data_IF_296225183990
#
_entry.id   IF_296225183990
#
_cell.length_a   1.000
_cell.length_b   1.000
_cell.length_c   1.000
_cell.angle_alpha   90.00
_cell.angle_beta   90.00
_cell.angle_gamma   90.00
#
_symmetry.space_group_name_H-M   'P 1'
#
loop_
_entity.id
_entity.type
_entity.pdbx_description
1 polymer ?
#
# COMPACT_ATOMS: atom_id res chain seq x y z
N UNK A 1 -25.12 11.88 25.60
CA UNK A 1 -24.51 10.91 24.24
C UNK A 1 -24.28 9.43 25.06
N UNK A 2 -25.17 8.83 24.42
CA UNK A 2 -24.98 7.02 24.45
C UNK A 2 -23.29 6.62 24.86
N UNK A 3 -23.17 5.83 25.84
CA UNK A 3 -21.95 5.16 26.15
C UNK A 3 -21.00 4.33 24.95
N UNK A 4 -21.79 3.59 24.12
CA UNK A 4 -21.89 3.06 22.66
C UNK A 4 -21.57 3.93 21.74
N UNK A 5 -22.25 5.26 21.31
CA UNK A 5 -21.84 6.24 20.25
C UNK A 5 -20.27 7.13 20.68
N UNK A 6 -20.08 7.26 21.83
CA UNK A 6 -18.67 7.69 22.37
C UNK A 6 -17.57 6.93 22.04
N UNK A 7 -17.75 6.09 22.17
CA UNK A 7 -16.64 4.81 21.60
C UNK A 7 -16.15 4.22 20.22
N UNK A 8 -17.75 4.22 19.58
CA UNK A 8 -17.11 4.54 18.24
C UNK A 8 -17.24 6.31 17.30
N UNK A 9 -17.16 6.57 17.94
CA UNK A 9 -16.52 8.25 17.52
C UNK A 9 -14.87 7.96 17.89
N UNK A 10 -14.59 7.14 18.87
CA UNK A 10 -13.22 7.35 19.52
C UNK A 10 -12.09 6.52 18.23
N UNK A 11 -13.14 5.10 18.32
CA UNK A 11 -12.68 4.21 17.03
C UNK A 11 -12.37 4.82 15.93
N UNK A 12 -13.37 5.40 15.19
CA UNK A 12 -13.22 6.56 13.94
C UNK A 12 -12.05 7.32 13.93
N UNK A 13 -11.26 7.86 14.84
CA UNK A 13 -11.05 9.28 15.29
C UNK A 13 -9.21 8.05 14.95
N UNK A 14 -8.97 7.17 16.00
CA UNK A 14 -7.52 5.94 15.77
C UNK A 14 -7.91 5.28 14.31
N UNK A 15 -9.00 5.07 13.64
CA UNK A 15 -8.82 4.43 12.48
C UNK A 15 -8.51 5.50 11.22
N UNK A 16 -8.52 6.74 11.53
CA UNK A 16 -8.63 8.21 10.97
C UNK A 16 -6.82 8.45 10.76
N UNK A 17 -6.21 8.31 12.11
CA UNK A 17 -5.44 8.34 12.48
C UNK A 17 -4.38 7.00 11.76
N UNK A 18 -4.57 5.99 11.89
CA UNK A 18 -4.14 4.47 11.19
C UNK A 18 -3.67 5.19 9.98
N UNK A 19 -5.19 5.12 9.00
CA UNK A 19 -5.41 5.68 7.51
C UNK A 19 -3.92 6.55 7.44
N UNK A 20 -4.21 7.67 7.94
CA UNK A 20 -2.64 8.81 7.55
C UNK A 20 -1.49 8.31 7.66
N UNK A 21 -1.26 7.24 8.74
CA UNK A 21 -0.05 6.56 9.35
C UNK A 21 0.44 5.57 7.67
N UNK A 22 -0.56 4.71 7.72
CA UNK A 22 0.08 3.72 6.23
C UNK A 22 -0.07 4.87 4.91
N UNK A 23 -0.85 5.83 5.14
CA UNK A 23 -0.82 6.47 3.81
C UNK A 23 0.55 7.21 3.72
N UNK A 24 0.99 7.61 5.11
CA UNK A 24 2.77 8.13 5.29
C UNK A 24 3.52 7.57 4.30
N UNK A 25 3.68 6.50 5.06
CA UNK A 25 4.38 4.89 5.23
C UNK A 25 4.46 4.77 3.27
N UNK A 26 3.67 4.84 2.69
CA UNK A 26 3.57 4.29 1.35
C UNK A 26 4.29 5.30 0.70
N UNK A 27 3.78 6.39 1.12
CA UNK A 27 4.19 7.34 0.16
C UNK A 27 5.95 7.46 0.06
N UNK A 28 6.69 7.01 1.31
CA UNK A 28 8.19 6.83 1.20
C UNK A 28 8.57 5.93 0.86
N UNK A 29 7.64 5.01 0.24
CA UNK A 29 8.54 3.72 -0.57
C UNK A 29 8.72 3.84 -1.75
N UNK A 30 9.97 3.97 -2.74
CA UNK A 30 10.02 3.70 -3.70
C UNK A 30 8.88 3.33 -4.64
N UNK A 31 8.71 3.77 -5.92
CA UNK A 31 7.47 3.28 -6.22
C UNK A 31 8.50 2.12 -7.62
N UNK A 32 7.61 1.42 -8.17
CA UNK A 32 7.90 0.44 -9.26
C UNK A 32 8.44 -1.25 -8.61
N UNK A 33 8.71 -1.88 -9.02
CA UNK A 33 9.62 -3.47 -8.98
C UNK A 33 10.43 -3.35 -9.45
N UNK A 34 11.31 -4.28 -9.08
CA UNK A 34 12.40 -5.04 -10.17
C UNK A 34 11.73 -6.09 -10.61
N UNK A 35 11.71 -5.97 -12.25
CA UNK A 35 11.31 -7.90 -12.77
C UNK A 35 12.71 -8.22 -13.50
N UNK A 36 12.75 -9.26 -13.07
CA UNK A 36 13.87 -10.51 -14.05
C UNK A 36 13.21 -10.73 -15.62
N UNK A 37 13.69 -10.29 -16.44
CA UNK A 37 13.64 -11.00 -17.89
C UNK A 37 14.90 -11.70 -18.13
N UNK A 38 14.72 -13.36 -19.13
CA UNK A 38 15.73 -13.80 -19.75
C UNK A 38 15.68 -13.65 -21.48
N UNK A 39 17.09 -13.12 -21.35
CA UNK A 39 16.70 -13.04 -23.11
C UNK A 39 17.92 -13.56 -23.76
N UNK A 40 17.87 -14.91 -24.56
CA UNK A 40 18.71 -15.55 -25.54
C UNK A 40 19.84 -15.95 -24.10
N UNK A 41 19.53 -16.62 -22.88
CA UNK A 41 19.95 -17.27 -22.17
C UNK A 41 20.38 -15.94 -20.99
N UNK A 42 20.31 -15.03 -21.09
CA UNK A 42 21.06 -13.74 -20.56
C UNK A 42 20.12 -13.41 -19.46
N UNK A 43 19.88 -12.89 -17.96
CA UNK A 43 19.40 -12.65 -17.05
C UNK A 43 19.48 -10.70 -17.13
N UNK A 44 18.08 -10.46 -17.35
CA UNK A 44 18.23 -8.87 -17.64
C UNK A 44 17.15 -8.15 -16.16
N UNK A 45 17.46 -7.74 -15.74
CA UNK A 45 16.35 -6.50 -14.32
C UNK A 45 15.50 -5.19 -15.23
N UNK A 46 14.82 -4.87 -14.94
CA UNK A 46 14.08 -3.83 -15.26
C UNK A 46 12.92 -3.47 -14.13
N UNK A 47 13.41 -2.11 -13.94
CA UNK A 47 12.66 -1.60 -13.05
C UNK A 47 10.89 -1.04 -13.22
N UNK A 48 9.98 -2.03 -13.40
CA UNK A 48 8.47 -1.89 -13.32
C UNK A 48 7.46 -0.43 -12.70
N UNK A 49 7.21 0.46 -13.00
CA UNK A 49 6.68 1.45 -12.93
C UNK A 49 5.60 1.54 -13.29
N UNK A 50 4.46 2.72 -13.15
CA UNK A 50 3.39 3.06 -13.34
C UNK A 50 3.81 4.67 -13.12
N UNK A 51 3.63 5.11 -14.32
CA UNK A 51 3.36 6.71 -14.79
C UNK A 51 2.32 7.28 -15.61
N UNK A 52 1.51 8.06 -15.13
CA UNK A 52 0.45 8.67 -16.18
C UNK A 52 -0.15 7.71 -16.60
N UNK A 53 -0.42 6.41 -15.94
CA UNK A 53 -1.86 4.99 -16.10
C UNK A 53 -1.06 4.28 -17.15
N UNK A 54 0.48 4.77 -17.56
CA UNK A 54 0.81 3.84 -18.76
C UNK A 54 2.32 3.12 -17.84
N UNK A 55 2.44 1.60 -18.10
CA UNK A 55 3.13 1.12 -17.42
C UNK A 55 4.71 1.22 -18.27
N UNK A 56 5.97 1.24 -17.15
CA UNK A 56 7.20 1.57 -18.11
C UNK A 56 7.92 0.68 -17.72
N UNK A 57 9.18 0.65 -18.33
CA UNK A 57 9.90 -0.89 -18.00
C UNK A 57 11.26 0.27 -18.12
N UNK A 58 12.19 0.90 -17.29
CA UNK A 58 13.50 0.72 -17.36
C UNK A 58 14.46 -0.11 -17.15
N UNK A 59 15.33 -0.60 -18.08
CA UNK A 59 16.34 -1.23 -17.86
C UNK A 59 17.09 -0.59 -16.60
N UNK A 60 17.76 -1.71 -16.12
CA UNK A 60 18.50 -1.81 -14.99
C UNK A 60 19.75 -2.71 -14.90
N UNK A 61 19.72 -3.39 -16.49
CA UNK A 61 21.06 -4.16 -16.87
C UNK A 61 21.47 -5.39 -15.59
N UNK A 62 22.58 -5.87 -15.27
CA UNK A 62 22.73 -6.31 -14.07
C UNK A 62 22.54 -5.52 -12.70
N UNK A 63 21.90 -6.35 -11.79
CA UNK A 63 22.06 -5.52 -10.75
C UNK A 63 21.99 -6.14 -9.50
N UNK A 64 22.68 -5.54 -8.37
CA UNK A 64 23.27 -6.42 -7.02
C UNK A 64 22.53 -7.42 -6.52
N UNK A 65 22.80 -8.29 -5.75
CA UNK A 65 21.90 -8.96 -4.80
C UNK A 65 21.31 -8.17 -4.01
N UNK A 66 22.05 -7.63 -3.54
CA UNK A 66 21.57 -6.21 -2.35
C UNK A 66 20.49 -5.68 -2.89
N UNK A 67 20.42 -5.14 -3.54
CA UNK A 67 19.59 -4.06 -4.83
C UNK A 67 18.32 -4.90 -4.79
N UNK A 68 18.53 -5.89 -5.52
CA UNK A 68 17.65 -7.15 -5.98
C UNK A 68 16.56 -7.70 -4.54
N UNK A 69 17.30 -7.76 -3.03
CA UNK A 69 17.00 -7.69 -1.93
C UNK A 69 15.82 -6.44 -1.28
N UNK A 70 16.51 -5.33 -1.53
CA UNK A 70 16.12 -4.15 -1.16
C UNK A 70 14.78 -3.56 -1.79
N UNK A 71 14.81 -3.83 -3.15
CA UNK A 71 13.33 -3.90 -3.89
C UNK A 71 12.08 -5.06 -3.84
N UNK A 72 12.61 -6.26 -3.55
CA UNK A 72 12.02 -7.36 -3.00
C UNK A 72 11.21 -7.03 -1.69
N UNK A 73 11.94 -6.78 -0.74
CA UNK A 73 11.78 -6.02 1.19
C UNK A 73 10.94 -4.93 0.64
N UNK A 74 10.94 -3.89 -0.44
CA UNK A 74 9.99 -3.01 -0.40
C UNK A 74 8.79 -2.82 -1.18
N UNK A 75 8.81 -4.15 -1.62
CA UNK A 75 7.67 -4.39 -2.58
C UNK A 75 6.67 -5.36 -1.72
N UNK A 76 6.99 -5.99 -0.86
CA UNK A 76 6.40 -6.86 0.25
C UNK A 76 5.75 -6.16 1.31
N UNK A 77 6.80 -4.88 1.84
CA UNK A 77 6.38 -3.59 2.44
C UNK A 77 5.08 -2.96 2.23
N UNK A 78 5.03 -2.59 0.90
CA UNK A 78 4.18 -2.09 0.04
C UNK A 78 2.80 -2.82 -0.07
N UNK A 79 3.16 -3.98 -0.47
CA UNK A 79 2.03 -4.65 -0.04
C UNK A 79 0.94 -4.89 1.22
N UNK A 80 1.84 -5.19 2.25
CA UNK A 80 1.44 -5.15 3.43
C UNK A 80 0.63 -3.92 3.89
N UNK A 81 1.52 -2.67 3.66
CA UNK A 81 0.44 -1.40 4.04
C UNK A 81 -0.33 -1.24 3.04
N UNK A 82 -0.36 -1.72 2.09
CA UNK A 82 -1.83 -1.28 0.82
C UNK A 82 -2.90 -2.31 1.57
N UNK A 83 -2.43 -3.45 2.32
CA UNK A 83 -3.68 -4.59 2.65
C UNK A 83 -4.19 -3.55 3.74
N UNK A 84 -3.53 -3.33 5.29
CA UNK A 84 -3.66 -2.41 6.34
C UNK A 84 -4.60 -1.46 6.23
N UNK A 85 -3.85 -0.54 4.42
CA UNK A 85 -4.96 0.72 4.45
C UNK A 85 -5.90 0.41 3.60
N UNK A 86 -6.16 -0.81 3.04
CA UNK A 86 -7.55 -1.27 2.52
C UNK A 86 -8.88 -1.57 3.54
N UNK A 87 -7.83 -2.04 4.95
CA UNK A 87 -9.03 -2.84 6.08
C UNK A 87 -9.58 -2.15 6.69
N UNK A 88 -8.59 -0.44 7.11
CA UNK A 88 -8.78 1.18 7.90
C UNK A 88 -9.65 1.31 7.00
N UNK A 89 -9.58 1.86 5.46
CA UNK A 89 -10.81 2.00 4.80
C UNK A 89 -11.90 1.44 4.67
N UNK A 90 -12.42 -0.10 5.08
CA UNK A 90 -13.31 0.20 5.14
C UNK A 90 -13.82 -0.11 6.51
N UNK A 91 -13.34 -0.06 8.17
CA UNK A 91 -13.44 0.25 9.07
C UNK A 91 -13.79 1.55 9.06
N UNK A 92 -13.35 2.39 8.75
CA UNK A 92 -13.67 4.05 9.06
C UNK A 92 -15.08 4.02 8.30
N UNK A 93 -15.52 3.34 6.54
CA UNK A 93 -16.69 3.37 6.34
C UNK A 93 -17.62 2.72 6.94
N UNK A 94 -17.48 1.83 7.78
CA UNK A 94 -18.11 0.88 8.39
C UNK A 94 -18.86 1.54 9.60
N UNK A 95 -17.90 2.38 10.57
CA UNK A 95 -18.35 3.67 11.89
C UNK A 95 -18.80 4.87 11.25
N UNK A 96 -18.88 5.23 10.31
CA UNK A 96 -19.00 6.31 9.77
C UNK A 96 -20.51 6.00 9.55
N UNK A 97 -20.86 4.46 9.03
CA UNK A 97 -22.18 4.34 8.35
C UNK A 97 -23.08 3.65 10.07
N UNK A 98 -22.35 3.34 10.94
CA UNK A 98 -22.64 3.22 12.35
C UNK A 98 -23.14 4.15 13.22
N UNK A 99 -22.48 4.97 13.03
CA UNK A 99 -22.55 6.42 13.76
C UNK A 99 -23.88 7.09 12.65
N UNK A 100 -24.25 7.27 11.45
CA UNK A 100 -25.36 7.56 11.05
C UNK A 100 -26.64 6.59 11.38
N UNK A 101 -26.86 5.48 11.40
CA UNK A 101 -28.02 4.84 12.15
C UNK A 101 -27.96 3.82 10.78
N UNK A 102 -27.00 3.75 9.74
CA UNK A 102 -27.57 3.25 8.12
C UNK A 102 -26.57 1.79 8.80
N UNK A 103 -26.92 0.81 7.85
CA UNK A 103 -26.27 -0.30 7.61
C UNK A 103 -25.36 -0.03 6.85
N UNK A 104 -23.40 -0.70 6.84
CA UNK A 104 -22.31 -0.39 5.86
C UNK A 104 -22.74 -1.59 4.55
N UNK A 105 -23.16 -0.56 3.55
CA UNK A 105 -23.09 -1.55 2.06
C UNK A 105 -21.79 -2.29 1.73
#
# INVERSE_FOLDING_TARGET
>A
MGPIKSVLKEELDNSLHLQKGYERELSKLPKGSLVKKRIKGHEYYYLVSREHGKVKFMYKGRVSVEDREKYGKTKDLRAKYRKLLSLVKKQVRFLRSSLRGKEPI
#
